data_IF_688547285620
#
_entry.id   IF_688547285620
#
_cell.length_a   1.000
_cell.length_b   1.000
_cell.length_c   1.000
_cell.angle_alpha   90.00
_cell.angle_beta   90.00
_cell.angle_gamma   90.00
#
_symmetry.space_group_name_H-M   'P 1'
#
loop_
_entity.id
_entity.type
_entity.pdbx_description
1 polymer ?
#
# COMPACT_ATOMS: atom_id res chain seq x y z
N UNK A 1 16.79 -0.24 -1.09
CA UNK A 1 17.58 1.06 -1.77
C UNK A 1 18.27 0.32 -3.48
N UNK A 2 19.35 -0.11 -2.54
CA UNK A 2 20.65 -0.80 -3.26
C UNK A 2 20.26 -1.78 -4.31
N UNK A 3 19.33 -2.45 -3.80
CA UNK A 3 18.59 -3.41 -5.23
C UNK A 3 18.06 -2.90 -6.22
N UNK A 4 17.44 -2.00 -5.93
CA UNK A 4 16.44 -1.18 -7.04
C UNK A 4 17.50 -0.81 -7.89
N UNK A 5 18.49 -0.41 -7.73
CA UNK A 5 19.47 0.68 -8.20
C UNK A 5 20.03 -0.40 -9.51
N UNK A 6 20.40 -1.59 -8.61
CA UNK A 6 21.32 -2.56 -9.72
C UNK A 6 20.04 -3.27 -10.38
N UNK A 7 18.77 -3.52 -10.01
CA UNK A 7 17.59 -3.90 -10.89
C UNK A 7 17.05 -2.94 -12.52
N UNK A 8 17.41 -1.38 -11.84
CA UNK A 8 17.61 -0.19 -12.56
C UNK A 8 18.46 -0.11 -13.65
N UNK A 9 19.47 -0.43 -13.07
CA UNK A 9 20.92 -0.55 -14.03
C UNK A 9 20.67 -1.79 -15.37
N UNK A 10 20.60 -2.87 -14.51
CA UNK A 10 20.33 -4.15 -15.00
C UNK A 10 19.21 -4.00 -16.40
N UNK A 11 18.19 -3.65 -16.06
CA UNK A 11 16.88 -4.03 -16.63
C UNK A 11 16.34 -2.62 -17.12
N UNK A 12 16.20 -1.53 -16.90
CA UNK A 12 15.98 0.01 -17.22
C UNK A 12 14.17 -0.23 -17.13
N UNK A 13 13.63 -0.87 -15.70
CA UNK A 13 12.39 -1.30 -15.50
C UNK A 13 10.95 0.18 -15.48
N UNK A 14 9.79 0.21 -15.88
CA UNK A 14 9.37 1.17 -15.99
C UNK A 14 7.75 1.53 -14.59
N UNK A 15 7.81 0.34 -14.55
CA UNK A 15 7.37 -0.04 -13.21
C UNK A 15 7.55 -1.05 -11.84
N UNK A 16 7.48 -1.11 -10.87
CA UNK A 16 7.66 -1.83 -9.56
C UNK A 16 6.70 -2.64 -8.97
N UNK A 17 6.92 -3.79 -9.14
CA UNK A 17 5.69 -4.22 -7.75
C UNK A 17 6.65 -4.83 -6.28
N UNK A 18 6.02 -4.37 -5.36
CA UNK A 18 6.34 -5.16 -4.23
C UNK A 18 5.77 -5.94 -3.67
N UNK A 19 6.42 -7.24 -3.33
CA UNK A 19 5.44 -8.46 -2.77
C UNK A 19 5.56 -8.24 -1.32
N UNK A 20 5.98 -7.76 -0.18
CA UNK A 20 5.77 -7.98 0.89
C UNK A 20 4.08 -8.12 1.56
N UNK A 21 4.06 -8.82 2.22
CA UNK A 21 3.22 -9.51 2.57
C UNK A 21 2.27 -8.38 3.19
N UNK A 22 2.38 -7.70 3.88
CA UNK A 22 1.61 -5.91 4.11
C UNK A 22 2.49 -4.81 4.32
N UNK A 23 2.96 -4.48 2.90
CA UNK A 23 3.95 -2.84 2.44
C UNK A 23 3.31 -1.73 3.40
N UNK A 24 2.35 -1.77 3.98
CA UNK A 24 1.43 -0.64 4.77
C UNK A 24 2.20 -0.81 6.45
N UNK A 25 2.53 -1.82 6.87
CA UNK A 25 2.59 -2.16 8.02
C UNK A 25 3.42 -1.35 8.92
N UNK A 26 4.13 -0.73 8.46
CA UNK A 26 5.03 0.28 9.18
C UNK A 26 4.93 1.26 8.53
N UNK A 27 4.27 2.92 8.99
CA UNK A 27 3.79 4.14 8.83
C UNK A 27 5.34 4.57 9.15
N UNK A 28 5.87 4.58 9.86
CA UNK A 28 7.31 4.99 10.04
C UNK A 28 8.44 4.88 8.78
N UNK A 29 8.53 3.79 8.92
CA UNK A 29 9.43 3.00 7.35
C UNK A 29 9.23 3.75 6.61
N UNK A 30 7.61 3.99 6.11
CA UNK A 30 6.94 4.58 4.67
C UNK A 30 7.34 5.91 4.59
N UNK A 31 7.40 6.38 5.70
CA UNK A 31 8.03 8.25 5.39
C UNK A 31 9.34 8.17 5.55
N UNK A 32 10.33 6.93 5.58
CA UNK A 32 11.75 7.06 5.42
C UNK A 32 11.72 6.70 3.99
N UNK A 33 11.31 5.43 3.30
CA UNK A 33 11.11 4.83 2.57
C UNK A 33 10.91 5.51 1.40
N UNK A 34 9.95 6.00 1.18
CA UNK A 34 9.11 6.92 0.21
C UNK A 34 9.56 7.76 -0.72
N UNK A 35 10.37 8.56 -0.07
CA UNK A 35 10.75 10.11 -0.59
C UNK A 35 12.20 9.79 -1.02
N UNK A 36 12.72 8.43 -0.83
CA UNK A 36 14.06 7.84 -1.44
C UNK A 36 13.47 7.17 -2.64
N UNK A 37 12.68 6.32 -2.49
CA UNK A 37 11.97 5.55 -3.33
C UNK A 37 11.73 6.84 -5.00
N UNK A 38 11.10 7.41 -4.68
CA UNK A 38 10.78 8.76 -5.45
C UNK A 38 11.53 9.72 -6.11
N UNK A 39 12.53 9.88 -5.51
CA UNK A 39 14.21 10.57 -5.64
C UNK A 39 15.05 9.90 -6.32
N UNK A 40 15.03 8.73 -6.43
CA UNK A 40 16.19 7.88 -6.79
C UNK A 40 15.92 6.80 -7.71
N UNK A 41 14.82 6.51 -7.63
CA UNK A 41 14.14 5.59 -8.23
C UNK A 41 13.28 5.85 -9.42
N UNK A 42 12.03 6.78 -9.14
CA UNK A 42 11.18 7.45 -9.80
C UNK A 42 10.41 6.61 -11.03
N UNK A 43 10.15 5.74 -10.11
CA UNK A 43 9.00 4.77 -11.51
C UNK A 43 7.64 4.56 -10.83
N UNK A 44 6.50 4.64 -11.14
CA UNK A 44 5.34 3.99 -10.65
C UNK A 44 5.33 2.65 -10.02
N UNK A 45 5.10 2.43 -9.00
CA UNK A 45 5.19 1.50 -8.21
C UNK A 45 3.46 0.91 -7.61
N UNK A 46 3.06 -0.42 -7.27
CA UNK A 46 2.30 -1.27 -6.71
C UNK A 46 3.19 -1.86 -5.83
N UNK A 47 1.67 -1.98 -4.71
CA UNK A 47 2.24 -2.73 -3.39
C UNK A 47 0.57 -3.43 -2.84
N UNK A 48 1.12 -4.69 -2.34
CA UNK A 48 0.36 -5.76 -1.46
C UNK A 48 -0.10 -4.50 -0.41
N UNK A 49 -1.46 -4.51 0.47
CA UNK A 49 -1.99 -4.02 1.70
C UNK A 49 -3.08 -4.70 2.22
N UNK A 50 -3.11 -4.40 3.84
CA UNK A 50 -4.15 -4.76 4.38
C UNK A 50 -5.15 -3.68 4.95
N UNK A 51 -6.64 -3.68 4.84
CA UNK A 51 -7.44 -2.49 5.15
C UNK A 51 -6.67 -2.00 6.35
N UNK A 52 -6.71 -2.61 7.58
CA UNK A 52 -6.33 -2.11 9.10
C UNK A 52 -5.04 -1.55 8.75
N UNK A 53 -4.27 -1.16 7.73
CA UNK A 53 -3.05 -0.67 7.96
C UNK A 53 -3.42 0.59 6.63
N UNK A 54 -4.51 0.89 6.46
CA UNK A 54 -5.12 2.00 5.90
C UNK A 54 -5.98 2.87 6.71
N UNK A 55 -4.89 3.49 7.49
CA UNK A 55 -5.71 4.97 8.36
C UNK A 55 -5.73 6.10 6.91
N UNK A 56 -5.74 7.12 7.76
CA UNK A 56 -5.85 8.55 6.59
C UNK A 56 -4.52 8.84 6.02
N UNK A 57 -3.67 8.66 6.74
CA UNK A 57 -2.05 9.17 6.05
C UNK A 57 -1.26 7.89 5.54
N UNK A 58 -1.61 6.79 5.81
CA UNK A 58 -1.34 5.85 4.49
C UNK A 58 -1.67 6.47 3.25
N UNK A 59 -2.29 6.33 2.36
CA UNK A 59 -2.57 7.00 1.33
C UNK A 59 -1.82 8.05 0.72
N UNK A 60 -1.83 9.41 1.33
CA UNK A 60 -1.09 10.16 0.78
C UNK A 60 0.36 9.51 0.64
N UNK A 61 1.13 9.30 1.85
CA UNK A 61 1.99 8.71 1.78
C UNK A 61 2.42 7.81 0.54
N UNK A 62 1.83 7.02 0.19
CA UNK A 62 1.90 6.00 -1.00
C UNK A 62 1.77 6.93 -2.16
N UNK A 63 0.72 7.31 -2.41
CA UNK A 63 0.49 8.73 -3.51
C UNK A 63 1.96 9.40 -3.75
N UNK A 64 1.98 10.18 -2.45
CA UNK A 64 3.81 11.04 -2.60
C UNK A 64 4.85 10.47 -2.98
N UNK A 65 4.70 8.90 -2.89
CA UNK A 65 6.14 7.94 -2.97
C UNK A 65 6.16 7.30 -4.26
N UNK A 66 4.71 7.99 -5.28
CA UNK A 66 4.50 7.56 -6.68
C UNK A 66 4.22 6.09 -6.48
N UNK A 67 3.21 5.62 -6.03
CA UNK A 67 2.16 4.64 -5.74
C UNK A 67 1.47 4.63 -6.66
N UNK A 68 1.18 3.51 -7.80
CA UNK A 68 0.55 3.63 -9.05
C UNK A 68 -1.18 2.94 -7.97
N UNK A 69 -0.77 2.21 -7.14
CA UNK A 69 -2.28 1.12 -7.01
C UNK A 69 -1.88 -0.02 -6.08
N UNK A 70 -2.99 0.14 -5.45
CA UNK A 70 -2.12 -0.80 -4.26
C UNK A 70 -3.35 -2.29 -4.43
N UNK A 71 -3.29 -3.61 -3.95
CA UNK A 71 -3.56 -4.91 -4.12
C UNK A 71 -4.37 -4.96 -2.68
N UNK A 72 -5.18 -5.35 -2.58
CA UNK A 72 -6.01 -5.62 -0.68
C UNK A 72 -6.77 -6.40 -0.96
N UNK A 73 -6.48 -7.89 -0.16
CA UNK A 73 -7.27 -8.75 0.01
C UNK A 73 -8.55 -8.86 1.15
N UNK A 74 -9.58 -8.19 1.06
CA UNK A 74 -11.02 -8.13 1.61
C UNK A 74 -11.19 -9.38 1.98
N UNK A 75 -11.25 -10.62 1.78
CA UNK A 75 -11.90 -11.72 1.84
C UNK A 75 -13.21 -11.68 1.77
N UNK A 76 -14.14 -10.73 2.57
CA UNK A 76 -15.53 -11.09 2.96
C UNK A 76 -16.10 -9.64 3.67
N UNK A 77 -17.14 -9.14 3.31
CA UNK A 77 -17.39 -7.97 3.28
C UNK A 77 -18.54 -7.94 4.71
N UNK A 78 -18.89 -9.47 5.10
CA UNK A 78 -19.65 -9.97 6.10
C UNK A 78 -19.73 -9.31 7.73
N UNK A 79 -20.60 -10.34 8.92
CA UNK A 79 -20.03 -9.43 9.89
C UNK A 79 -18.75 -9.61 10.72
N UNK A 80 -18.49 -9.15 11.64
CA UNK A 80 -16.62 -8.50 11.96
C UNK A 80 -17.21 -10.27 12.70
N UNK A 81 -17.84 -11.10 13.50
CA UNK A 81 -18.30 -12.00 14.63
C UNK A 81 -17.45 -12.70 12.94
N UNK A 82 -18.21 -13.27 12.19
CA UNK A 82 -17.46 -14.25 11.30
C UNK A 82 -16.02 -14.59 10.66
N UNK A 83 -15.87 -13.29 10.17
CA UNK A 83 -14.57 -12.30 9.54
C UNK A 83 -13.52 -12.68 10.71
N UNK A 84 -13.73 -12.83 11.83
CA UNK A 84 -12.92 -13.12 13.00
C UNK A 84 -12.74 -14.38 13.33
N UNK A 85 -13.75 -15.07 13.71
CA UNK A 85 -14.04 -16.45 14.18
C UNK A 85 -13.56 -17.58 13.04
N UNK A 86 -14.14 -17.34 12.08
CA UNK A 86 -14.20 -18.58 10.91
C UNK A 86 -12.39 -17.75 9.98
N UNK A 87 -12.52 -16.45 9.55
CA UNK A 87 -11.46 -16.08 8.96
C UNK A 87 -10.21 -15.43 9.23
N UNK A 88 -9.61 -15.44 10.38
CA UNK A 88 -8.58 -15.01 11.27
C UNK A 88 -8.66 -13.66 11.07
N UNK A 89 -9.29 -12.75 10.55
CA UNK A 89 -9.47 -11.42 10.22
C UNK A 89 -8.93 -10.69 11.55
N UNK A 90 -8.63 -9.61 11.17
CA UNK A 90 -8.42 -8.48 12.43
C UNK A 90 -9.10 -7.06 12.20
N UNK A 91 -9.08 -6.74 10.79
CA UNK A 91 -9.91 -5.38 10.64
C UNK A 91 -11.47 -5.22 10.96
N UNK A 92 -11.89 -4.38 11.39
CA UNK A 92 -13.11 -4.08 11.57
C UNK A 92 -14.23 -3.42 10.18
N UNK A 93 -15.18 -3.09 10.59
CA UNK A 93 -16.09 -2.61 9.27
C UNK A 93 -15.93 -1.12 9.03
N UNK A 94 -15.15 -0.63 10.33
CA UNK A 94 -14.51 0.94 9.81
C UNK A 94 -13.32 0.84 9.09
N UNK A 95 -12.63 -0.21 9.46
CA UNK A 95 -11.23 -0.30 8.62
C UNK A 95 -11.17 -0.60 7.15
N UNK A 96 -12.78 -1.34 6.60
CA UNK A 96 -13.05 -2.09 5.29
C UNK A 96 -13.48 -0.89 4.73
N UNK A 97 -14.60 -0.01 5.35
CA UNK A 97 -15.12 1.23 4.62
C UNK A 97 -13.75 2.15 4.57
N UNK A 98 -13.14 2.66 5.56
CA UNK A 98 -12.26 3.67 4.95
C UNK A 98 -10.98 3.20 4.04
N UNK A 99 -10.55 2.29 3.63
CA UNK A 99 -9.77 1.52 2.87
C UNK A 99 -10.36 1.53 1.50
N UNK A 100 -11.67 1.27 1.42
CA UNK A 100 -12.67 1.33 0.40
C UNK A 100 -12.90 2.40 -0.22
N UNK A 101 -13.27 3.82 0.90
CA UNK A 101 -13.32 4.85 0.38
C UNK A 101 -11.86 5.84 -0.69
N UNK A 102 -13.04 5.76 -1.48
CA UNK A 102 -11.73 6.75 -2.49
C UNK A 102 -11.65 7.89 -2.14
N UNK A 103 -9.84 7.51 -2.59
CA UNK A 103 -8.65 9.17 -2.07
C UNK A 103 -9.68 10.13 -3.30
N UNK A 104 -10.87 9.64 -3.70
CA UNK A 104 -10.92 11.20 -4.81
C UNK A 104 -11.49 12.43 -4.00
N UNK A 105 -11.45 12.73 -2.69
CA UNK A 105 -11.09 14.19 -2.34
C UNK A 105 -9.83 14.85 -2.48
N UNK A 106 -8.75 13.54 -2.56
CA UNK A 106 -7.28 13.69 -2.78
C UNK A 106 -6.63 13.47 -4.03
N UNK A 107 -7.16 14.20 -5.05
CA UNK A 107 -6.68 13.79 -6.10
C UNK A 107 -5.70 13.19 -6.54
N UNK A 108 -5.89 11.72 -7.42
CA UNK A 108 -4.47 11.36 -8.26
C UNK A 108 -5.44 11.47 -9.39
N UNK A 109 -4.96 12.29 -10.56
CA UNK A 109 -4.87 12.63 -11.96
C UNK A 109 -3.92 11.77 -12.41
#
# INVERSE_FOLDING_TARGET
>A
MEELHQGKERFDFRQLEFHDDIFTMHKDWLREFLPGLKKEINVPFYCETHAKFMDEEVPQLLKDGGCAGTKMGIQSLGEFSYKHTMLKRAEKEEDLIRALEPAAGRGSA
#
